data_IF_042111248393
#
_entry.id   IF_042111248393
#
_cell.length_a   1.000
_cell.length_b   1.000
_cell.length_c   1.000
_cell.angle_alpha   90.00
_cell.angle_beta   90.00
_cell.angle_gamma   90.00
#
_symmetry.space_group_name_H-M   'P 1'
#
loop_
_entity.id
_entity.type
_entity.pdbx_description
1 polymer ?
#
# COMPACT_ATOMS: atom_id res chain seq x y z
N UNK A 1 -42.75 33.75 -5.43
CA UNK A 1 -42.08 32.65 -5.85
C UNK A 1 -40.46 32.35 -5.66
N UNK A 2 -40.15 32.38 -4.88
CA UNK A 2 -38.64 32.43 -3.96
C UNK A 2 -38.13 31.39 -4.81
N UNK A 3 -37.16 31.53 -5.52
CA UNK A 3 -36.24 30.63 -6.34
C UNK A 3 -35.24 30.27 -5.46
N UNK A 4 -35.08 29.31 -4.54
CA UNK A 4 -33.97 28.79 -3.54
C UNK A 4 -33.07 28.47 -4.68
N UNK A 5 -31.89 29.06 -4.83
CA UNK A 5 -30.33 28.91 -5.28
C UNK A 5 -30.38 27.57 -4.60
N UNK A 6 -30.17 26.23 -5.18
CA UNK A 6 -29.18 25.35 -4.63
C UNK A 6 -27.86 25.90 -4.72
N UNK A 7 -27.10 26.06 -3.55
CA UNK A 7 -26.15 26.73 -3.61
C UNK A 7 -25.25 25.32 -3.81
N UNK A 8 -24.33 25.47 -4.58
CA UNK A 8 -23.42 24.13 -4.75
C UNK A 8 -22.68 23.38 -3.41
N UNK A 9 -23.02 22.20 -3.20
CA UNK A 9 -22.32 21.65 -2.09
C UNK A 9 -21.07 21.49 -2.69
N UNK A 10 -20.13 22.29 -1.64
CA UNK A 10 -18.91 22.26 -1.18
C UNK A 10 -18.63 21.02 -1.34
N UNK A 11 -18.13 20.26 -2.14
CA UNK A 11 -17.53 18.68 -2.30
C UNK A 11 -16.32 18.58 -1.34
N UNK A 12 -16.63 17.91 -0.05
CA UNK A 12 -15.50 18.25 0.69
C UNK A 12 -14.54 17.10 0.26
N UNK A 13 -12.80 17.92 -0.09
CA UNK A 13 -12.36 17.44 -0.93
C UNK A 13 -11.46 16.10 0.19
N UNK A 14 -12.05 14.81 -0.46
CA UNK A 14 -11.60 13.52 0.14
C UNK A 14 -10.19 13.63 -0.13
N UNK A 15 -9.36 13.46 2.33
CA UNK A 15 -8.16 13.13 2.15
C UNK A 15 -7.83 11.44 1.88
N UNK A 16 -6.62 11.51 1.28
CA UNK A 16 -6.29 9.82 1.13
C UNK A 16 -5.27 9.87 1.72
N UNK A 17 -4.96 8.67 2.90
CA UNK A 17 -4.35 8.31 3.46
C UNK A 17 -3.32 6.49 2.91
N UNK A 18 -1.96 6.71 2.71
CA UNK A 18 -1.50 5.66 2.27
C UNK A 18 -0.27 5.95 3.07
N UNK A 19 -0.70 3.91 3.39
CA UNK A 19 0.72 3.69 3.98
C UNK A 19 2.01 3.45 3.33
N UNK A 20 2.96 3.22 3.47
CA UNK A 20 4.26 2.53 2.92
C UNK A 20 5.52 2.17 3.61
N UNK A 21 5.71 0.92 3.64
CA UNK A 21 6.25 -0.16 4.68
C UNK A 21 7.52 0.06 3.27
N UNK A 22 8.64 0.09 4.23
CA UNK A 22 10.11 0.22 3.37
C UNK A 22 10.28 -1.48 3.65
N UNK A 23 10.53 -1.90 2.90
CA UNK A 23 11.02 -3.28 2.97
C UNK A 23 12.36 -3.78 1.92
N UNK A 24 13.27 -5.37 2.57
CA UNK A 24 14.08 -5.35 1.65
C UNK A 24 13.65 -5.30 0.21
N UNK A 25 15.00 -4.90 -1.02
CA UNK A 25 14.47 -5.33 -2.02
C UNK A 25 14.47 -6.95 -2.87
N UNK A 26 13.01 -7.19 -3.19
CA UNK A 26 12.88 -8.57 -3.22
C UNK A 26 13.45 -9.00 -4.21
N UNK A 27 14.60 -8.33 -5.31
CA UNK A 27 15.36 -8.39 -5.92
C UNK A 27 16.61 -8.84 -5.86
N UNK A 28 16.94 -8.93 -4.13
CA UNK A 28 18.29 -8.73 -3.24
C UNK A 28 17.99 -10.10 -2.62
N UNK A 29 16.63 -10.67 -2.85
CA UNK A 29 16.55 -11.42 -1.50
C UNK A 29 17.73 -12.96 -1.19
N UNK A 30 18.23 -12.99 -2.59
CA UNK A 30 19.76 -14.06 -1.99
C UNK A 30 20.76 -13.29 -1.51
N UNK A 31 20.60 -12.04 -1.43
CA UNK A 31 21.83 -11.64 -0.37
C UNK A 31 21.42 -10.95 1.05
N UNK A 32 20.51 -11.09 1.20
CA UNK A 32 19.83 -11.12 3.25
C UNK A 32 20.41 -12.10 3.76
N UNK A 33 21.32 -11.58 5.11
CA UNK A 33 22.24 -11.96 5.98
C UNK A 33 21.37 -12.19 7.30
N UNK A 34 21.68 -12.84 7.91
CA UNK A 34 21.22 -13.09 9.35
C UNK A 34 22.27 -13.19 10.13
N UNK A 35 22.02 -12.22 11.23
CA UNK A 35 23.11 -12.23 12.48
C UNK A 35 23.15 -13.66 13.07
N UNK A 36 24.67 -13.90 13.58
CA UNK A 36 24.89 -15.20 14.05
C UNK A 36 24.23 -15.74 15.09
N UNK A 37 23.59 -15.18 15.84
CA UNK A 37 22.35 -15.21 17.03
C UNK A 37 21.53 -15.63 16.24
N UNK A 38 21.18 -15.04 15.22
CA UNK A 38 19.36 -15.16 14.60
C UNK A 38 18.54 -14.42 14.64
N UNK A 39 18.76 -13.35 15.48
CA UNK A 39 17.93 -12.36 15.94
C UNK A 39 17.80 -11.18 15.12
N UNK A 40 18.91 -10.83 14.00
CA UNK A 40 18.52 -9.44 13.14
C UNK A 40 18.87 -9.98 11.92
N UNK A 41 17.69 -9.19 10.95
CA UNK A 41 17.98 -9.51 9.53
C UNK A 41 19.42 -8.40 9.08
N UNK A 42 20.23 -9.17 8.51
CA UNK A 42 21.34 -8.01 8.06
C UNK A 42 20.73 -7.76 6.78
N UNK A 43 20.33 -6.23 6.91
CA UNK A 43 19.91 -5.49 5.27
C UNK A 43 20.75 -4.33 5.39
N UNK A 44 21.30 -3.45 4.00
CA UNK A 44 21.37 -2.18 4.63
C UNK A 44 20.71 -0.89 3.89
N UNK A 45 20.58 0.08 4.14
CA UNK A 45 18.97 0.96 3.47
C UNK A 45 19.24 0.81 2.52
N UNK A 46 20.65 0.99 1.50
CA UNK A 46 20.06 0.65 0.06
C UNK A 46 19.96 -0.02 -0.35
N UNK A 47 19.69 -1.50 0.31
CA UNK A 47 19.01 -2.66 -0.21
C UNK A 47 17.40 -2.71 0.09
N UNK A 48 16.79 -1.50 0.68
CA UNK A 48 15.33 -1.16 1.00
C UNK A 48 14.57 -0.51 -0.08
N UNK A 49 14.01 -0.59 -0.28
CA UNK A 49 12.85 -0.11 -1.55
C UNK A 49 11.03 0.07 -0.92
N UNK A 50 10.39 1.22 -1.70
CA UNK A 50 9.05 1.01 -1.13
C UNK A 50 8.41 -0.55 -1.34
N UNK A 51 7.49 -1.34 -0.40
CA UNK A 51 6.80 -2.16 -1.01
C UNK A 51 6.01 -2.27 -2.13
N UNK A 52 6.21 -3.18 -2.83
CA UNK A 52 5.47 -3.40 -4.21
C UNK A 52 4.22 -3.04 -4.48
N UNK A 53 3.47 -3.36 -3.24
CA UNK A 53 2.05 -3.11 -2.88
C UNK A 53 1.15 -2.03 -2.34
N UNK A 54 2.30 -1.30 -1.70
CA UNK A 54 2.20 0.14 -1.57
C UNK A 54 2.54 1.13 -2.63
N UNK A 55 3.64 0.73 -3.83
CA UNK A 55 3.57 1.75 -4.99
C UNK A 55 2.33 1.53 -5.28
N UNK A 56 1.89 0.45 -5.50
CA UNK A 56 0.48 0.71 -6.57
C UNK A 56 -0.81 0.85 -5.56
N UNK A 57 -0.47 1.10 -4.34
CA UNK A 57 -1.55 1.58 -3.45
C UNK A 57 -1.47 3.23 -4.06
N UNK A 58 -0.30 3.45 -3.74
CA UNK A 58 -0.13 5.55 -4.36
C UNK A 58 -0.50 5.59 -5.28
N UNK A 59 0.10 4.74 -6.45
CA UNK A 59 -0.22 5.01 -7.90
C UNK A 59 -2.09 5.26 -7.73
N UNK A 60 -3.09 4.64 -7.16
CA UNK A 60 -4.25 4.30 -6.92
C UNK A 60 -4.95 5.61 -6.39
N UNK A 61 -4.30 5.85 -5.60
CA UNK A 61 -4.64 7.07 -4.95
C UNK A 61 -4.48 8.03 -5.49
N UNK A 62 -3.39 8.25 -6.31
CA UNK A 62 -2.98 9.83 -7.03
C UNK A 62 -4.02 9.08 -8.04
N UNK A 63 -4.69 8.52 -8.77
CA UNK A 63 -5.01 8.52 -10.31
C UNK A 63 -6.82 8.93 -9.33
N UNK A 64 -7.01 8.54 -8.59
CA UNK A 64 -8.57 8.71 -7.48
C UNK A 64 -8.70 10.38 -7.26
N UNK A 65 -7.36 10.95 -7.17
CA UNK A 65 -7.35 12.57 -7.27
C UNK A 65 -6.76 13.43 -8.30
N UNK A 66 -6.86 13.07 -9.24
CA UNK A 66 -6.74 13.68 -10.81
C UNK A 66 -7.69 13.67 -12.13
N UNK A 67 -8.18 13.93 -12.81
CA UNK A 67 -8.69 14.25 -13.99
C UNK A 67 -8.14 13.00 -15.11
N UNK A 68 -6.79 13.06 -14.60
CA UNK A 68 -5.83 11.88 -16.11
C UNK A 68 -5.30 12.86 -16.93
N UNK A 69 -6.05 13.59 -17.60
CA UNK A 69 -5.56 14.49 -18.62
C UNK A 69 -4.47 15.40 -17.84
N UNK A 70 -4.64 16.11 -16.86
CA UNK A 70 -3.73 16.94 -16.18
C UNK A 70 -3.21 16.45 -15.07
N UNK A 71 -2.63 15.16 -14.64
CA UNK A 71 -1.84 14.75 -13.14
C UNK A 71 -1.47 15.70 -11.88
N UNK A 72 -1.21 16.57 -12.40
CA UNK A 72 -0.80 17.75 -11.29
C UNK A 72 -1.61 19.02 -11.05
N UNK A 73 -3.33 19.37 -11.58
CA UNK A 73 -4.16 19.34 -10.43
C UNK A 73 -5.09 18.49 -10.21
N UNK A 74 -4.82 18.54 -8.52
CA UNK A 74 -5.36 16.99 -8.01
C UNK A 74 -6.09 18.01 -6.91
N UNK A 75 -8.11 16.84 -6.76
CA UNK A 75 -9.00 17.65 -6.36
C UNK A 75 -9.16 16.99 -4.76
N UNK A 76 -7.70 16.14 -4.44
CA UNK A 76 -8.15 15.82 -3.24
C UNK A 76 -6.69 15.71 -2.38
N UNK A 77 -6.39 15.53 -1.82
CA UNK A 77 -5.09 15.56 -0.37
C UNK A 77 -4.82 14.06 -0.53
N UNK A 78 -3.14 13.44 -1.03
CA UNK A 78 -2.68 12.01 -0.65
C UNK A 78 -1.71 12.54 0.11
N UNK A 79 -1.77 11.85 1.52
CA UNK A 79 -0.78 11.90 2.48
C UNK A 79 0.55 10.52 2.60
N UNK A 80 1.29 10.30 2.27
CA UNK A 80 2.15 8.81 2.80
C UNK A 80 2.60 8.60 4.09
N UNK A 81 2.45 7.90 4.67
CA UNK A 81 3.06 7.71 6.16
C UNK A 81 3.34 6.69 6.03
N UNK A 82 4.71 6.28 6.89
CA UNK A 82 5.45 5.25 7.20
C UNK A 82 5.71 5.03 8.90
N UNK A 83 5.78 4.12 9.01
CA UNK A 83 6.29 3.73 10.38
C UNK A 83 7.81 3.13 10.31
N UNK A 84 8.85 4.11 10.66
CA UNK A 84 10.14 3.48 10.66
C UNK A 84 11.60 4.42 11.09
N UNK A 85 12.72 4.08 11.03
CA UNK A 85 13.97 5.41 11.43
C UNK A 85 13.80 6.11 10.29
N UNK A 86 14.87 6.88 11.00
CA UNK A 86 15.08 8.04 9.78
C UNK A 86 15.41 7.50 8.22
N UNK A 87 16.10 6.03 8.43
CA UNK A 87 16.34 5.59 7.47
C UNK A 87 15.00 5.59 5.99
N UNK A 88 13.99 5.04 6.70
CA UNK A 88 13.12 5.07 5.74
C UNK A 88 12.28 7.03 5.11
N UNK A 89 13.06 8.31 5.04
CA UNK A 89 12.69 8.96 5.28
C UNK A 89 12.86 9.14 3.31
N UNK A 90 13.77 8.00 3.07
CA UNK A 90 14.37 8.09 1.61
C UNK A 90 12.69 7.87 0.70
N UNK A 91 12.13 6.32 1.24
CA UNK A 91 10.47 6.19 0.86
C UNK A 91 9.81 7.23 0.74
N UNK A 92 9.62 8.03 1.76
CA UNK A 92 8.49 9.18 2.15
C UNK A 92 9.00 10.19 0.71
N UNK A 93 10.12 10.59 0.62
CA UNK A 93 10.49 11.23 -0.48
C UNK A 93 9.96 10.69 -1.81
N UNK A 94 9.98 9.29 -2.13
CA UNK A 94 9.66 8.68 -3.22
C UNK A 94 8.47 9.21 -3.47
N UNK A 95 7.33 8.70 -2.65
CA UNK A 95 6.37 9.22 -2.96
C UNK A 95 5.83 10.56 -2.76
N UNK A 96 6.57 11.42 -1.82
CA UNK A 96 6.68 13.44 -2.44
C UNK A 96 6.81 13.50 -3.97
N UNK A 97 8.05 13.01 -4.42
CA UNK A 97 8.64 12.95 -5.86
C UNK A 97 7.47 12.76 -7.00
N UNK A 98 6.71 11.19 -6.54
CA UNK A 98 5.57 10.30 -7.45
C UNK A 98 4.33 11.55 -7.29
N UNK A 99 3.89 12.33 -6.48
CA UNK A 99 2.93 13.11 -5.87
C UNK A 99 2.31 13.48 -5.06
N UNK A 100 2.58 12.80 -3.94
CA UNK A 100 1.94 12.90 -2.81
C UNK A 100 2.36 14.53 -2.48
N UNK A 101 1.03 14.89 -1.86
CA UNK A 101 0.78 16.04 -0.82
C UNK A 101 1.88 16.30 0.35
N UNK A 102 1.73 15.77 1.41
CA UNK A 102 2.46 15.56 2.61
C UNK A 102 2.64 14.19 2.87
N UNK A 103 4.00 13.94 3.74
CA UNK A 103 4.56 12.91 4.04
C UNK A 103 4.96 12.80 5.01
N UNK A 104 4.26 11.83 6.05
CA UNK A 104 4.25 11.61 7.87
C UNK A 104 5.49 10.49 7.87
N UNK A 105 6.60 10.78 9.33
CA UNK A 105 6.87 9.49 9.67
C UNK A 105 6.70 9.37 10.95
N UNK A 106 6.49 8.12 11.31
CA UNK A 106 6.47 7.83 12.81
C UNK A 106 7.41 6.79 13.27
N UNK A 107 8.33 7.49 14.06
CA UNK A 107 9.59 7.22 14.20
C UNK A 107 9.29 5.16 15.04
N UNK A 108 9.96 4.44 14.43
CA UNK A 108 9.63 3.00 15.19
C UNK A 108 10.88 2.42 14.74
N UNK A 109 11.06 0.99 15.35
CA UNK A 109 11.68 -0.01 15.31
C UNK A 109 11.21 -0.82 14.95
N UNK A 110 11.76 -1.87 13.74
CA UNK A 110 11.13 -2.96 13.40
C UNK A 110 10.82 -3.76 13.98
N UNK A 111 11.85 -3.96 15.42
CA UNK A 111 11.46 -4.78 16.65
C UNK A 111 10.18 -4.63 17.60
N UNK A 112 10.18 -3.42 17.44
CA UNK A 112 9.05 -2.80 18.23
C UNK A 112 7.73 -2.39 18.14
N UNK A 113 7.55 -2.83 17.14
CA UNK A 113 6.29 -2.82 15.99
C UNK A 113 5.67 -4.14 15.31
N UNK A 114 4.40 -4.63 15.41
CA UNK A 114 3.51 -5.66 14.99
C UNK A 114 2.63 -5.00 14.04
N UNK A 115 1.89 -5.78 13.41
CA UNK A 115 0.67 -5.52 13.04
C UNK A 115 -0.57 -4.56 13.74
N UNK A 116 -0.89 -4.78 14.89
CA UNK A 116 -1.29 -4.28 15.39
C UNK A 116 -1.29 -3.30 16.09
N UNK A 117 0.02 -2.85 16.08
CA UNK A 117 0.57 -1.36 16.79
C UNK A 117 0.70 -0.58 15.66
N UNK A 118 0.40 -1.17 14.21
CA UNK A 118 0.89 -0.41 13.25
C UNK A 118 -0.54 0.23 12.56
N UNK A 119 -1.75 -1.11 12.98
CA UNK A 119 -2.97 -0.56 12.99
C UNK A 119 -3.63 0.71 13.77
N UNK A 120 -2.88 0.43 14.97
CA UNK A 120 -4.07 1.57 16.14
C UNK A 120 -2.58 2.87 15.51
N UNK A 121 -1.52 3.02 15.84
CA UNK A 121 -0.79 4.05 14.60
C UNK A 121 -1.73 5.06 14.28
N UNK A 122 -1.71 4.05 12.75
CA UNK A 122 -2.56 4.23 11.85
C UNK A 122 -4.39 4.78 11.67
N UNK A 123 -4.76 4.27 12.88
CA UNK A 123 -6.28 5.07 13.09
C UNK A 123 -6.15 5.94 13.37
N UNK A 124 -4.91 6.24 14.47
CA UNK A 124 -4.72 7.51 15.27
C UNK A 124 -4.65 9.05 13.95
N UNK A 125 -4.06 8.60 13.17
CA UNK A 125 -3.06 9.36 11.97
C UNK A 125 -4.61 9.34 11.12
N UNK A 126 -5.31 8.96 10.69
CA UNK A 126 -6.77 8.82 10.38
C UNK A 126 -7.57 9.83 10.35
N UNK A 127 -7.93 9.57 12.08
CA UNK A 127 -8.67 10.49 12.62
C UNK A 127 -7.85 12.13 13.27
N UNK A 128 -6.83 12.30 13.22
CA UNK A 128 -5.50 13.41 13.56
C UNK A 128 -5.86 13.90 12.55
N UNK A 129 -5.65 13.56 11.28
CA UNK A 129 -5.97 13.82 9.65
C UNK A 129 -6.54 14.25 9.03
N UNK A 130 -8.31 13.87 9.22
CA UNK A 130 -9.37 13.65 9.15
C UNK A 130 -9.71 12.97 7.79
N UNK A 131 -9.06 12.31 7.80
CA UNK A 131 -9.06 11.22 6.39
C UNK A 131 -10.30 10.41 6.06
N UNK A 132 -10.60 10.64 5.04
CA UNK A 132 -11.60 9.50 4.45
C UNK A 132 -11.60 8.71 3.75
N UNK A 133 -10.44 8.30 3.25
CA UNK A 133 -10.28 6.89 2.63
C UNK A 133 -8.94 6.74 2.90
N UNK A 134 -8.84 4.93 3.41
CA UNK A 134 -7.19 4.47 3.26
C UNK A 134 -7.11 3.60 2.49
N UNK A 135 -6.00 4.25 1.13
CA UNK A 135 -5.73 2.96 0.39
C UNK A 135 -4.14 2.46 0.75
N UNK A 136 -4.25 1.14 0.51
CA UNK A 136 -2.87 0.46 1.17
C UNK A 136 -2.71 -1.06 0.22
N UNK A 137 -1.32 -1.44 0.12
CA UNK A 137 -1.14 -2.58 -0.28
C UNK A 137 -2.14 -4.04 0.38
N UNK A 138 -2.45 -4.60 -0.22
CA UNK A 138 -3.07 -6.07 0.43
C UNK A 138 -2.09 -6.59 1.61
N UNK A 139 -0.82 -6.44 1.61
CA UNK A 139 0.35 -7.03 2.16
C UNK A 139 2.03 -6.27 1.61
N UNK A 140 3.11 -7.26 2.62
CA UNK A 140 3.99 -6.81 2.39
C UNK A 140 5.01 -8.07 1.60
N UNK A 141 5.69 -7.46 1.09
CA UNK A 141 6.66 -8.40 0.15
C UNK A 141 7.57 -9.09 1.22
N UNK A 142 7.75 -8.70 2.20
CA UNK A 142 8.82 -9.00 3.65
C UNK A 142 8.37 -10.26 4.18
N UNK A 143 7.18 -9.88 4.19
CA UNK A 143 6.32 -10.39 5.85
C UNK A 143 4.95 -11.58 4.99
N UNK A 144 3.94 -10.75 4.23
CA UNK A 144 3.01 -11.34 3.36
C UNK A 144 1.96 -11.29 4.51
N UNK A 145 1.60 -10.68 6.12
CA UNK A 145 0.75 -11.12 6.99
C UNK A 145 -0.69 -10.75 6.51
N UNK A 146 -0.88 -9.93 5.72
CA UNK A 146 -1.82 -9.11 5.11
C UNK A 146 -3.18 -9.07 6.14
N UNK A 147 -2.67 -7.75 7.13
CA UNK A 147 -3.86 -8.15 8.48
C UNK A 147 -3.89 -6.73 8.63
N UNK A 148 -2.86 -6.06 8.43
CA UNK A 148 -3.02 -4.07 8.97
C UNK A 148 -4.71 -3.56 8.43
N UNK A 149 -4.73 -3.48 7.18
CA UNK A 149 -6.01 -2.80 6.66
C UNK A 149 -7.14 -3.51 7.89
N UNK A 150 -7.17 -4.99 7.54
CA UNK A 150 -8.20 -5.37 8.25
C UNK A 150 -8.62 -5.18 9.97
N UNK A 151 -7.39 -4.75 10.55
CA UNK A 151 -7.65 -4.36 11.78
C UNK A 151 -7.30 -3.15 11.98
N UNK A 152 -7.02 -2.41 11.12
CA UNK A 152 -7.43 -0.67 11.16
C UNK A 152 -8.58 -0.20 10.83
N UNK A 153 -9.53 -1.06 9.88
CA UNK A 153 -10.84 -1.16 9.67
C UNK A 153 -11.77 -1.31 10.75
N UNK A 154 -11.48 -2.75 11.29
CA UNK A 154 -11.93 -3.21 12.60
C UNK A 154 -11.80 -1.93 13.83
N UNK A 155 -10.80 -0.97 13.52
CA UNK A 155 -10.43 -0.10 14.85
C UNK A 155 -11.25 0.87 15.00
N UNK A 156 -11.08 1.77 13.43
CA UNK A 156 -12.17 2.56 13.07
C UNK A 156 -13.70 2.39 12.80
N UNK A 157 -14.29 1.31 12.73
CA UNK A 157 -15.17 1.20 12.60
C UNK A 157 -15.80 0.98 11.34
N UNK A 158 -14.97 1.19 10.11
CA UNK A 158 -15.39 1.35 8.70
C UNK A 158 -15.49 0.45 8.04
N UNK A 159 -16.20 0.27 6.72
CA UNK A 159 -15.93 -0.57 5.60
C UNK A 159 -15.07 -1.00 5.24
N UNK A 160 -14.72 -2.12 4.75
CA UNK A 160 -12.90 -2.37 4.13
C UNK A 160 -13.48 -3.10 2.86
N UNK A 161 -12.72 -3.10 1.80
CA UNK A 161 -12.40 -4.13 0.47
C UNK A 161 -11.51 -4.38 0.18
N UNK A 162 -10.89 -5.08 0.44
CA UNK A 162 -9.88 -6.17 0.09
C UNK A 162 -9.54 -6.33 -0.86
N UNK A 163 -8.14 -6.87 -1.63
CA UNK A 163 -8.08 -7.62 -2.78
C UNK A 163 -8.60 -6.96 -3.72
N UNK A 164 -8.55 -5.48 -4.18
CA UNK A 164 -9.52 -4.97 -4.81
C UNK A 164 -8.18 -4.16 -6.22
N UNK A 165 -8.96 -4.57 -7.10
CA UNK A 165 -8.44 -4.79 -8.82
C UNK A 165 -8.77 -3.69 -9.63
N UNK A 166 -9.88 -2.84 -9.30
CA UNK A 166 -10.52 -1.29 -9.55
C UNK A 166 -11.41 -0.90 -8.57
N UNK A 167 -11.12 0.44 -8.98
CA UNK A 167 -12.31 1.41 -8.62
C UNK A 167 -12.52 2.70 -9.24
N UNK A 168 -13.55 3.03 -9.08
CA UNK A 168 -14.22 4.05 -10.03
C UNK A 168 -14.99 4.67 -8.63
N UNK A 169 -15.19 6.32 -8.49
CA UNK A 169 -15.70 6.96 -7.84
C UNK A 169 -17.38 7.34 -8.73
N UNK A 170 -18.34 6.98 -7.50
CA UNK A 170 -19.50 7.16 -8.28
C UNK A 170 -20.24 8.41 -8.01
N UNK A 171 -20.95 8.91 -8.71
CA UNK A 171 -21.63 10.27 -8.89
C UNK A 171 -22.04 10.75 -6.63
N UNK A 172 -22.48 10.13 -6.25
CA UNK A 172 -23.29 9.72 -5.09
C UNK A 172 -22.01 9.75 -4.12
N UNK A 173 -20.62 9.82 -4.52
CA UNK A 173 -19.61 9.68 -3.37
C UNK A 173 -19.57 8.45 -3.00
N UNK A 174 -20.25 7.46 -3.32
CA UNK A 174 -19.41 6.16 -2.86
C UNK A 174 -18.45 5.67 -4.06
N UNK A 175 -17.52 4.17 -3.92
CA UNK A 175 -16.62 3.34 -4.79
C UNK A 175 -17.47 2.67 -4.96
N UNK A 176 -17.45 2.45 -6.26
CA UNK A 176 -17.34 1.20 -6.94
C UNK A 176 -15.90 0.04 -7.03
N UNK A 177 -16.02 -1.09 -6.72
CA UNK A 177 -14.72 -1.37 -6.61
C UNK A 177 -15.02 -3.03 -7.02
N UNK A 178 -14.04 -3.75 -7.99
CA UNK A 178 -13.91 -5.57 -7.97
C UNK A 178 -12.82 -5.81 -7.45
N UNK A 179 -13.14 -6.69 -6.71
CA UNK A 179 -12.02 -7.47 -5.83
C UNK A 179 -11.59 -8.75 -6.32
N UNK A 180 -10.89 -9.56 -6.52
CA UNK A 180 -10.05 -10.97 -6.85
C UNK A 180 -10.92 -11.50 -5.11
N UNK A 181 -11.24 -12.92 -6.07
CA UNK A 181 -11.70 -14.02 -4.94
C UNK A 181 -11.25 -15.07 -5.64
N UNK A 182 -11.42 -16.23 -4.80
CA UNK A 182 -11.40 -17.66 -5.44
C UNK A 182 -12.41 -18.39 -6.62
N UNK A 183 -12.34 -18.41 -7.78
CA UNK A 183 -12.97 -18.62 -8.47
C UNK A 183 -13.92 -17.17 -9.20
N UNK A 184 -13.21 -16.24 -9.18
CA UNK A 184 -13.57 -14.56 -9.78
C UNK A 184 -13.68 -13.61 -9.39
N UNK A 185 -14.31 -12.64 -9.57
CA UNK A 185 -14.12 -11.21 -9.30
C UNK A 185 -15.51 -10.98 -8.71
N UNK A 186 -15.64 -10.09 -7.15
CA UNK A 186 -16.90 -9.47 -6.71
C UNK A 186 -16.90 -7.82 -7.36
N UNK A 187 -17.88 -7.44 -7.23
CA UNK A 187 -18.11 -6.16 -7.60
C UNK A 187 -18.71 -5.60 -6.24
N UNK A 188 -18.30 -4.96 -5.84
CA UNK A 188 -18.29 -4.37 -3.94
C UNK A 188 -19.20 -2.29 -4.34
N UNK A 189 -20.48 -2.16 -3.46
CA UNK A 189 -19.83 -1.02 -3.07
C UNK A 189 -19.89 -0.50 -1.67
N UNK A 190 -19.20 0.64 -1.87
CA UNK A 190 -18.26 1.15 -0.33
C UNK A 190 -18.82 2.47 -0.22
N UNK A 191 -19.09 2.81 1.28
CA UNK A 191 -19.21 4.15 1.78
C UNK A 191 -17.84 4.83 2.16
N UNK A 192 -17.63 6.37 1.95
CA UNK A 192 -16.66 6.44 2.50
C UNK A 192 -17.53 7.21 3.88
N UNK A 193 -16.72 6.86 4.79
CA UNK A 193 -14.80 6.55 4.93
C UNK A 193 -15.05 5.00 4.70
N UNK A 194 -13.99 4.78 4.55
CA UNK A 194 -13.27 3.29 4.01
C UNK A 194 -12.29 3.04 4.07
N UNK A 195 -11.72 1.69 4.34
CA UNK A 195 -10.12 0.68 4.19
C UNK A 195 -9.97 0.19 2.94
N UNK A 196 -9.26 0.92 2.03
CA UNK A 196 -9.43 -0.68 1.00
C UNK A 196 -7.60 -0.63 0.44
N UNK A 197 -7.61 -2.16 0.85
CA UNK A 197 -6.43 -3.00 0.21
C UNK A 197 -6.40 -3.33 -1.65
N UNK A 198 -5.89 -2.78 -1.97
CA UNK A 198 -4.76 -3.42 -3.38
C UNK A 198 -4.29 -4.54 -3.64
N UNK A 199 -4.70 -4.91 -5.27
CA UNK A 199 -3.92 -6.12 -5.56
C UNK A 199 -2.91 -5.59 -6.78
N UNK A 200 -2.12 -6.36 -6.89
CA UNK A 200 -1.35 -5.96 -8.50
C UNK A 200 -1.87 -5.39 -9.62
N UNK A 201 -2.91 -5.56 -9.89
CA UNK A 201 -3.66 -5.33 -10.62
C UNK A 201 -4.64 -3.64 -11.52
N UNK A 202 -4.57 -3.56 -9.68
CA UNK A 202 -5.40 -1.40 -9.36
C UNK A 202 -4.31 -1.06 -10.22
N UNK A 203 -3.48 -1.21 -11.24
CA UNK A 203 -2.30 0.00 -12.37
C UNK A 203 -2.21 -0.80 -13.12
N UNK A 204 -3.55 -1.14 -13.72
CA UNK A 204 -4.06 -1.16 -15.36
C UNK A 204 -4.56 -0.28 -16.23
N UNK A 205 -4.62 0.05 -17.11
CA UNK A 205 -5.31 1.56 -17.77
C UNK A 205 -7.01 1.98 -17.18
N UNK A 206 -7.52 0.19 -16.61
CA UNK A 206 -8.84 1.26 -16.70
C UNK A 206 -8.99 0.53 -15.42
N UNK A 207 -7.82 0.68 -14.43
CA UNK A 207 -8.17 -0.01 -13.12
C UNK A 207 -9.12 1.37 -11.99
N UNK A 208 -8.62 2.32 -12.19
CA UNK A 208 -9.01 3.39 -11.29
C UNK A 208 -9.31 4.55 -12.34
N UNK A 209 -10.60 5.18 -11.58
CA UNK A 209 -11.52 6.39 -12.09
C UNK A 209 -11.99 6.98 -11.22
N UNK A 210 -11.44 8.37 -11.19
CA UNK A 210 -12.21 9.55 -10.13
C UNK A 210 -13.45 10.04 -10.88
N UNK A 211 -14.16 10.93 -10.09
CA UNK A 211 -15.71 11.58 -10.95
C UNK A 211 -15.43 12.37 -12.07
N UNK A 212 -13.95 12.78 -11.94
CA UNK A 212 -13.23 13.85 -12.93
C UNK A 212 -12.56 12.95 -14.48
N UNK A 213 -12.37 11.89 -13.90
CA UNK A 213 -11.58 11.14 -15.33
C UNK A 213 -12.61 10.66 -16.34
N UNK A 214 -12.01 11.28 -17.66
CA UNK A 214 -12.88 11.53 -19.36
C UNK A 214 -12.89 9.95 -19.23
N UNK A 215 -14.52 9.79 -20.01
CA UNK A 215 -15.03 8.01 -20.28
C UNK A 215 -13.66 7.12 -21.53
N UNK A 216 -13.06 8.59 -21.99
CA UNK A 216 -12.26 8.15 -23.36
C UNK A 216 -10.42 8.25 -23.07
N UNK A 217 -10.20 8.57 -21.21
CA UNK A 217 -8.72 8.53 -20.95
C UNK A 217 -8.69 7.29 -20.07
N UNK A 218 -7.39 6.72 -20.66
CA UNK A 218 -6.86 5.75 -20.18
C UNK A 218 -5.31 5.92 -19.76
N UNK A 219 -4.66 5.37 -18.33
CA UNK A 219 -3.89 5.82 -17.76
C UNK A 219 -2.53 4.71 -18.63
N UNK A 220 -1.73 5.03 -18.38
CA UNK A 220 -0.17 4.46 -19.10
C UNK A 220 -0.65 2.93 -17.95
N UNK A 221 -0.28 1.82 -18.08
CA UNK A 221 0.43 0.39 -17.78
C UNK A 221 1.19 0.44 -16.45
N UNK A 222 0.79 0.46 -15.15
CA UNK A 222 1.86 0.03 -14.39
C UNK A 222 1.99 1.53 -13.31
N UNK A 223 3.21 1.45 -12.14
CA UNK A 223 3.38 2.99 -11.62
C UNK A 223 3.74 4.04 -12.34
N UNK A 224 3.54 5.12 -11.73
CA UNK A 224 4.50 6.30 -12.80
C UNK A 224 5.57 6.52 -12.19
N UNK A 225 6.81 6.67 -12.66
CA UNK A 225 7.88 7.50 -12.49
C UNK A 225 8.14 8.74 -12.18
N UNK A 226 8.62 9.20 -11.17
CA UNK A 226 8.72 10.45 -10.96
C UNK A 226 9.92 11.21 -11.51
N UNK A 227 9.84 12.00 -12.34
CA UNK A 227 10.86 12.65 -13.17
C UNK A 227 11.66 13.40 -12.23
N UNK A 228 13.32 13.92 -12.28
CA UNK A 228 14.30 14.19 -11.57
C UNK A 228 14.09 15.64 -11.28
N UNK A 229 12.95 16.47 -11.92
CA UNK A 229 12.46 17.83 -11.44
C UNK A 229 11.52 17.66 -10.01
N UNK A 230 10.66 17.01 -9.79
CA UNK A 230 10.00 16.42 -8.99
C UNK A 230 10.97 16.08 -7.69
N UNK A 231 11.63 14.66 -8.46
CA UNK A 231 12.80 13.98 -7.24
C UNK A 231 13.16 15.62 -6.37
N UNK A 232 14.15 16.36 -7.15
CA UNK A 232 14.75 17.58 -6.37
C UNK A 232 13.61 18.54 -5.68
N UNK A 233 12.46 18.58 -6.26
CA UNK A 233 11.61 19.49 -5.11
C UNK A 233 11.33 18.66 -3.73
N UNK A 234 11.01 17.47 -3.81
CA UNK A 234 10.27 16.56 -3.17
C UNK A 234 11.33 16.25 -1.70
N UNK A 235 12.83 16.58 -2.56
CA UNK A 235 14.21 16.87 -1.61
C UNK A 235 14.20 18.08 -0.87
N UNK A 236 13.24 19.03 -1.04
CA UNK A 236 13.00 20.08 -0.09
C UNK A 236 11.80 20.39 0.84
N UNK A 237 10.94 19.49 0.20
CA UNK A 237 9.51 19.68 1.26
C UNK A 237 9.72 19.09 2.68
N UNK A 238 9.40 20.08 3.50
CA UNK A 238 9.06 19.06 5.00
C UNK A 238 9.02 17.81 4.83
N UNK A 239 9.40 16.92 6.26
CA UNK A 239 8.91 15.61 6.55
C UNK A 239 8.41 16.05 7.97
N UNK A 240 6.68 15.72 8.28
CA UNK A 240 6.08 15.36 9.73
C UNK A 240 6.86 14.08 10.12
N UNK A 241 6.95 14.97 11.19
CA UNK A 241 7.43 13.48 12.29
C UNK A 241 6.37 13.75 13.53
N UNK A 242 5.82 12.27 13.43
CA UNK A 242 4.96 12.20 14.96
C UNK A 242 5.52 11.06 15.84
N UNK A 243 5.02 11.45 16.92
CA UNK A 243 5.92 10.68 17.99
C UNK A 243 4.42 9.38 18.28
N UNK A 244 5.21 8.36 18.30
CA UNK A 244 4.11 7.03 18.41
C UNK A 244 3.75 7.22 19.94
N UNK A 245 3.93 7.56 20.54
CA UNK A 245 3.50 7.56 21.97
C UNK A 245 2.16 8.69 22.15
N UNK A 246 2.57 9.81 21.86
CA UNK A 246 1.75 10.77 21.88
C UNK A 246 0.65 10.83 20.72
N UNK A 247 0.76 9.85 19.86
CA UNK A 247 -0.38 9.36 19.12
C UNK A 247 -1.17 8.64 19.71
N UNK A 248 -0.84 7.34 20.28
CA UNK A 248 -1.45 6.22 20.93
C UNK A 248 -1.94 6.77 22.63
N UNK A 249 -1.27 7.73 23.16
CA UNK A 249 -1.78 8.20 24.60
C UNK A 249 -1.63 6.92 25.44
N UNK A 250 -0.87 5.90 25.10
CA UNK A 250 -0.86 4.42 25.98
C UNK A 250 0.09 4.05 25.15
N UNK A 251 1.33 3.35 26.07
CA UNK A 251 1.99 1.97 25.61
C UNK A 251 0.89 0.77 25.52
N UNK A 252 1.60 0.47 24.05
CA UNK A 252 1.15 -0.96 23.41
C UNK A 252 1.91 -1.87 23.15
N UNK A 253 1.78 -2.82 23.84
CA UNK A 253 2.87 -3.81 23.83
C UNK A 253 2.67 -4.80 22.60
N UNK A 254 3.32 -5.02 21.77
CA UNK A 254 3.20 -6.22 20.34
C UNK A 254 2.82 -7.34 20.57
N UNK A 255 1.58 -7.62 20.16
CA UNK A 255 1.50 -9.12 20.11
C UNK A 255 1.76 -9.96 19.49
N UNK A 256 2.85 -9.81 18.47
CA UNK A 256 3.81 -11.15 17.93
C UNK A 256 5.58 -10.41 18.10
N UNK A 257 6.00 -11.38 17.95
CA UNK A 257 8.13 -11.34 18.66
C UNK A 257 8.61 -11.95 17.58
N UNK A 258 8.59 -11.19 17.05
CA UNK A 258 10.21 -12.84 16.27
C UNK A 258 11.22 -12.89 17.18
N UNK A 259 11.41 -14.36 16.99
CA UNK A 259 11.82 -15.14 17.95
C UNK A 259 13.21 -15.66 17.60
N UNK A 260 13.26 -15.69 16.11
CA UNK A 260 14.77 -16.78 14.93
C UNK A 260 14.71 -16.54 13.44
N UNK A 261 15.27 -15.78 13.37
CA UNK A 261 15.30 -15.81 11.45
C UNK A 261 16.58 -17.20 11.03
N UNK A 262 16.24 -17.13 10.34
CA UNK A 262 16.94 -18.83 9.84
C UNK A 262 16.93 -18.27 7.90
N UNK A 263 17.73 -19.16 7.81
CA UNK A 263 18.45 -18.63 6.05
C UNK A 263 17.71 -20.34 5.59
N UNK A 264 16.92 -20.29 4.72
CA UNK A 264 16.49 -21.40 4.14
C UNK A 264 17.73 -22.29 3.36
N UNK A 265 17.95 -23.74 3.50
CA UNK A 265 18.21 -24.59 3.43
C UNK A 265 18.67 -24.40 1.44
N UNK A 266 19.55 -24.41 0.95
CA UNK A 266 19.63 -24.55 -0.79
C UNK A 266 18.86 -25.89 -1.00
N UNK A 267 17.98 -25.55 -1.68
CA UNK A 267 17.34 -26.89 -2.65
C UNK A 267 17.95 -27.04 -4.05
N UNK A 268 18.37 -28.38 -3.41
CA UNK A 268 19.01 -29.70 -4.44
C UNK A 268 18.37 -29.14 -5.86
N UNK A 269 19.52 -28.60 -6.64
CA UNK A 269 19.23 -28.97 -8.43
C UNK A 269 18.24 -29.81 -9.05
N UNK A 270 17.20 -29.12 -9.03
CA UNK A 270 15.91 -29.85 -9.85
C UNK A 270 16.46 -30.88 -11.05
N UNK A 271 16.08 -31.94 -11.39
CA UNK A 271 16.11 -33.25 -12.22
C UNK A 271 15.81 -33.16 -13.90
N UNK A 272 16.54 -32.51 -14.89
CA UNK A 272 16.18 -31.80 -16.08
C UNK A 272 15.80 -33.79 -16.87
N UNK A 273 14.57 -33.85 -17.61
CA UNK A 273 14.34 -34.83 -17.82
C UNK A 273 14.37 -34.71 -19.87
N UNK A 274 14.22 -35.82 -20.05
CA UNK A 274 14.23 -36.05 -21.51
C UNK A 274 13.06 -35.64 -22.60
N UNK A 275 12.52 -35.36 -21.81
CA UNK A 275 10.83 -35.35 -22.56
C UNK A 275 9.58 -34.96 -21.78
N UNK A 276 8.78 -34.51 -22.16
CA UNK A 276 7.38 -33.71 -21.72
C UNK A 276 6.56 -35.33 -21.32
N UNK A 277 6.88 -36.32 -21.93
CA UNK A 277 5.95 -37.62 -21.52
C UNK A 277 6.61 -38.03 -20.38
N UNK A 278 8.41 -38.07 -20.15
CA UNK A 278 8.59 -38.64 -18.95
C UNK A 278 8.43 -37.52 -17.84
N UNK A 279 7.88 -36.17 -18.06
CA UNK A 279 7.81 -35.07 -17.41
C UNK A 279 6.73 -35.59 -16.06
N UNK A 280 5.72 -35.61 -17.31
CA UNK A 280 4.21 -36.04 -16.61
C UNK A 280 4.08 -37.55 -15.87
N UNK A 281 5.13 -38.76 -16.17
CA UNK A 281 4.85 -39.59 -15.76
C UNK A 281 5.77 -39.80 -14.41
N UNK A 282 6.77 -38.90 -14.22
CA UNK A 282 7.40 -37.90 -12.96
C UNK A 282 6.67 -37.64 -12.23
N UNK A 283 6.10 -36.68 -12.41
CA UNK A 283 5.00 -35.80 -11.61
C UNK A 283 3.66 -36.63 -11.32
N UNK A 284 3.27 -37.60 -12.31
CA UNK A 284 2.12 -38.37 -11.86
C UNK A 284 2.40 -39.71 -10.85
N UNK A 285 3.87 -40.01 -10.88
CA UNK A 285 3.98 -41.42 -10.39
C UNK A 285 5.04 -41.36 -9.06
N UNK A 286 5.76 -40.07 -8.97
CA UNK A 286 6.98 -39.98 -8.26
C UNK A 286 6.44 -38.62 -7.12
N UNK A 287 6.27 -37.68 -7.81
CA UNK A 287 6.50 -36.75 -7.15
C UNK A 287 4.16 -36.20 -6.70
N UNK A 288 3.36 -37.21 -7.04
CA UNK A 288 2.04 -37.44 -7.14
C UNK A 288 1.32 -36.06 -7.08
N UNK A 289 1.38 -35.37 -7.86
CA UNK A 289 1.25 -33.74 -8.05
C UNK A 289 0.24 -33.65 -9.05
N UNK A 290 0.23 -34.11 -10.29
CA UNK A 290 -0.79 -34.66 -11.39
C UNK A 290 -1.79 -36.30 -10.90
#
# INVERSE_FOLDING_TARGET
MLLIAFTELEQIAVRILVPVKPVPDPELCTKIRVSEDGQTLLVSNEERKPNPFDEYALEAALRLTEDGRNPRQRHAETLVVTLGTSEADVILRAGLATGAARAIRVPARDEDIDASIVAHVLARLVIKEACDLVVMGKQSADGDGNEVGQRLAHILGWPQVTFVSKIAELPDGQLEVEREVDGGVQTLRARLPAVVTVDLRIVTPDAVRSSRTPEDFRYPPGVRFAPLPAIMRARKKPLEIHDMGALLGAHIEPLLRHVRYEIPATRASGRIVASTVELVRLLTSEAKVL
#
